data_IF_911917276553
#
_entry.id   IF_911917276553
#
_cell.length_a   1.000
_cell.length_b   1.000
_cell.length_c   1.000
_cell.angle_alpha   90.00
_cell.angle_beta   90.00
_cell.angle_gamma   90.00
#
_symmetry.space_group_name_H-M   'P 1'
#
loop_
_entity.id
_entity.type
_entity.pdbx_description
1 polymer ?
#
# COMPACT_ATOMS: atom_id res chain seq x y z
N UNK A 1 9.93 -15.20 29.95
CA UNK A 1 10.31 -14.24 29.49
C UNK A 1 10.62 -14.10 28.02
N UNK A 2 8.87 -14.69 27.19
CA UNK A 2 8.86 -14.69 25.50
C UNK A 2 7.31 -14.06 25.24
N UNK A 3 7.02 -13.22 26.58
CA UNK A 3 5.46 -12.67 26.29
C UNK A 3 5.40 -11.03 25.58
N UNK A 4 6.29 -11.11 24.55
CA UNK A 4 6.15 -10.08 23.24
C UNK A 4 4.60 -10.54 22.99
N UNK A 5 3.67 -9.75 23.32
CA UNK A 5 2.58 -9.35 22.83
C UNK A 5 3.41 -8.24 21.90
N UNK A 6 3.05 -8.68 20.41
CA UNK A 6 3.06 -8.26 19.81
C UNK A 6 1.24 -7.55 19.64
N UNK A 7 0.98 -6.38 19.78
CA UNK A 7 0.44 -5.67 20.07
C UNK A 7 -0.17 -5.75 18.58
N UNK A 8 -0.85 -6.67 17.95
CA UNK A 8 -0.50 -6.59 16.38
C UNK A 8 -0.83 -5.26 15.82
N UNK A 9 -0.53 -5.34 14.46
CA UNK A 9 -0.55 -4.27 13.62
C UNK A 9 -2.13 -4.88 12.98
N UNK A 10 -2.16 -5.94 12.94
CA UNK A 10 -3.82 -6.51 12.85
C UNK A 10 -4.87 -6.05 13.83
N UNK A 11 -4.68 -6.38 15.38
CA UNK A 11 -5.84 -5.73 16.08
C UNK A 11 -5.76 -4.11 16.34
N UNK A 12 -4.77 -3.55 15.67
CA UNK A 12 -5.01 -2.18 15.55
C UNK A 12 -5.67 -1.45 14.03
N UNK A 13 -5.68 -2.43 13.12
CA UNK A 13 -6.40 -2.43 12.09
C UNK A 13 -7.81 -2.44 12.02
N UNK A 14 -7.55 -3.66 12.82
CA UNK A 14 -9.37 -4.23 13.15
C UNK A 14 -10.23 -3.04 13.82
N UNK A 15 -9.26 -2.10 14.84
CA UNK A 15 -10.28 -1.10 15.56
C UNK A 15 -10.92 -0.18 14.50
N UNK A 16 -10.21 0.11 13.05
CA UNK A 16 -10.70 1.05 11.67
C UNK A 16 -12.14 0.60 11.58
N UNK A 17 -12.90 -0.41 11.85
CA UNK A 17 -14.18 -0.76 11.47
C UNK A 17 -14.94 -1.25 13.11
N UNK A 18 -14.33 -1.10 14.09
CA UNK A 18 -15.17 -1.52 15.56
C UNK A 18 -15.17 -2.67 16.03
N UNK A 19 -13.71 -3.71 15.33
CA UNK A 19 -13.57 -5.10 16.06
C UNK A 19 -11.89 -4.81 16.72
N UNK A 20 -12.02 -5.64 17.00
CA UNK A 20 -10.70 -6.21 18.29
C UNK A 20 -10.48 -7.82 17.08
N UNK A 21 -10.78 -8.05 16.71
CA UNK A 21 -10.87 -9.67 15.87
C UNK A 21 -9.33 -9.13 15.16
N UNK A 22 -8.47 -10.30 15.16
CA UNK A 22 -7.05 -10.24 14.47
C UNK A 22 -7.63 -10.55 12.99
N UNK A 23 -8.90 -11.20 12.61
CA UNK A 23 -9.04 -12.00 11.24
C UNK A 23 -9.65 -10.73 10.98
N UNK A 24 -10.96 -10.46 11.43
CA UNK A 24 -11.19 -9.02 10.64
C UNK A 24 -10.03 -7.70 10.44
N UNK A 25 -9.13 -7.77 10.93
CA UNK A 25 -7.64 -6.85 10.96
C UNK A 25 -7.07 -7.43 9.46
N UNK A 26 -6.58 -8.38 9.53
CA UNK A 26 -5.76 -8.79 8.42
C UNK A 26 -7.12 -8.77 6.83
N UNK A 27 -8.13 -8.86 7.40
CA UNK A 27 -9.13 -8.47 5.76
C UNK A 27 -9.23 -7.27 5.46
N UNK A 28 -9.51 -6.46 6.70
CA UNK A 28 -9.34 -5.31 6.19
C UNK A 28 -8.04 -4.39 5.82
N UNK A 29 -7.03 -5.08 5.74
CA UNK A 29 -5.43 -4.63 5.74
C UNK A 29 -5.34 -4.96 4.17
N UNK A 30 -5.46 -6.56 4.23
CA UNK A 30 -5.93 -6.76 2.25
C UNK A 30 -6.81 -6.02 1.44
N UNK A 31 -8.16 -5.54 2.19
CA UNK A 31 -8.91 -4.87 1.46
C UNK A 31 -8.33 -3.23 1.16
N UNK A 32 -7.62 -2.64 1.79
CA UNK A 32 -7.15 -1.66 1.90
C UNK A 32 -6.20 -1.61 0.94
N UNK A 33 -5.10 -2.67 1.04
CA UNK A 33 -4.26 -3.21 0.03
C UNK A 33 -4.74 -3.12 -1.64
N UNK A 34 -5.75 -4.17 -1.72
CA UNK A 34 -5.96 -4.02 -2.89
C UNK A 34 -6.57 -3.10 -3.79
N UNK A 35 -7.53 -2.22 -2.37
CA UNK A 35 -7.57 -1.09 -2.92
C UNK A 35 -6.54 -0.33 -4.12
N UNK A 36 -5.38 -0.11 -2.76
CA UNK A 36 -4.41 1.24 -3.63
C UNK A 36 -3.64 0.70 -4.73
N UNK A 37 -3.71 -0.78 -4.57
CA UNK A 37 -3.15 -1.57 -5.92
C UNK A 37 -4.00 -1.23 -6.83
N UNK A 38 -5.47 -0.82 -6.60
CA UNK A 38 -6.03 -0.69 -7.83
C UNK A 38 -5.98 0.61 -8.21
N UNK A 39 -5.99 1.63 -7.52
CA UNK A 39 -5.78 3.11 -7.50
C UNK A 39 -3.85 3.11 -8.39
N UNK A 40 -3.08 2.33 -7.97
CA UNK A 40 -1.89 2.85 -8.85
C UNK A 40 -2.07 2.13 -10.11
N UNK A 41 -2.69 0.79 -10.14
CA UNK A 41 -3.08 0.55 -11.99
C UNK A 41 -4.07 1.64 -12.37
N UNK A 42 -4.87 2.16 -12.18
CA UNK A 42 -5.60 3.37 -12.55
C UNK A 42 -4.73 4.64 -13.13
N UNK A 43 -3.79 5.13 -11.63
CA UNK A 43 -2.62 6.70 -12.65
C UNK A 43 -1.87 6.11 -13.10
N UNK A 44 -0.87 5.12 -13.23
CA UNK A 44 -0.08 4.49 -14.04
C UNK A 44 0.10 3.56 -15.20
N UNK A 45 -0.75 3.26 -15.49
CA UNK A 45 -0.77 2.46 -17.05
C UNK A 45 -1.14 3.38 -17.65
N UNK A 46 -0.03 2.70 -18.85
CA UNK A 46 0.25 1.82 -19.64
C UNK A 46 1.62 1.34 -19.57
N UNK A 47 2.45 0.32 -20.03
CA UNK A 47 3.49 -0.11 -19.80
C UNK A 47 4.79 0.91 -19.63
N UNK A 48 4.83 0.66 -18.36
CA UNK A 48 6.41 0.99 -17.97
C UNK A 48 7.66 0.89 -18.19
N UNK A 49 8.68 1.32 -18.58
CA UNK A 49 9.88 0.91 -18.24
C UNK A 49 10.41 0.80 -16.91
N UNK A 50 11.25 -0.68 -16.72
CA UNK A 50 11.49 -0.83 -15.39
C UNK A 50 12.01 0.18 -14.04
N UNK A 51 13.12 1.01 -14.85
CA UNK A 51 13.13 2.16 -14.34
C UNK A 51 12.41 3.40 -13.40
N UNK A 52 11.15 3.67 -14.73
CA UNK A 52 9.78 4.39 -14.67
C UNK A 52 8.76 3.46 -13.43
N UNK A 53 8.79 2.51 -13.27
CA UNK A 53 8.14 1.66 -12.71
C UNK A 53 8.78 1.40 -11.20
N UNK A 54 9.70 1.18 -10.97
CA UNK A 54 10.72 1.23 -9.69
C UNK A 54 10.43 2.73 -8.87
N UNK A 55 10.44 3.42 -9.64
CA UNK A 55 10.56 4.90 -9.44
C UNK A 55 9.26 5.42 -8.98
N UNK A 56 7.78 5.34 -9.83
CA UNK A 56 6.74 5.42 -9.59
C UNK A 56 6.18 4.66 -8.56
N UNK A 57 6.47 3.37 -8.63
CA UNK A 57 6.54 2.46 -7.19
C UNK A 57 6.79 2.96 -5.81
N UNK A 58 7.95 3.40 -6.02
CA UNK A 58 8.66 3.70 -4.63
C UNK A 58 8.17 5.32 -4.45
N UNK A 59 8.09 6.25 -5.21
CA UNK A 59 7.41 7.31 -4.60
C UNK A 59 5.55 6.62 -4.28
N UNK A 60 5.08 6.31 -4.73
CA UNK A 60 3.90 5.63 -4.33
C UNK A 60 3.95 5.24 -3.11
N UNK A 61 4.80 4.66 -2.70
CA UNK A 61 4.80 3.56 -1.26
C UNK A 61 5.15 5.02 -0.58
N UNK A 62 5.91 5.76 -0.44
CA UNK A 62 6.05 6.91 -0.10
C UNK A 62 5.09 7.17 0.62
N UNK A 63 4.04 7.82 -0.63
CA UNK A 63 2.96 8.77 -0.43
C UNK A 63 1.94 8.07 0.50
N UNK A 64 1.70 6.98 -0.16
CA UNK A 64 1.10 6.45 1.40
C UNK A 64 1.20 6.05 2.31
N UNK A 65 2.66 5.55 3.08
CA UNK A 65 3.01 5.61 3.97
C UNK A 65 2.97 6.97 4.97
N UNK A 66 3.17 8.32 3.92
CA UNK A 66 2.66 9.59 4.88
C UNK A 66 1.27 9.47 4.97
N UNK A 67 -0.15 9.30 3.78
CA UNK A 67 -1.09 9.16 3.45
C UNK A 67 -1.79 8.13 4.48
N UNK A 68 -0.89 7.56 5.06
CA UNK A 68 -1.98 5.57 5.77
C UNK A 68 -1.69 5.71 7.33
N UNK A 69 -0.54 5.56 7.58
CA UNK A 69 -0.35 5.76 9.00
C UNK A 69 -0.04 6.87 10.12
N UNK A 70 0.03 8.13 9.30
CA UNK A 70 0.56 9.56 9.64
C UNK A 70 -0.46 9.80 9.62
N UNK A 71 -1.81 9.88 8.87
CA UNK A 71 -2.67 11.03 8.31
C UNK A 71 -3.86 9.99 8.46
N UNK A 72 -4.53 9.24 7.82
CA UNK A 72 -5.80 9.05 7.49
C UNK A 72 -6.13 7.39 8.85
N UNK A 73 -5.11 7.19 9.12
CA UNK A 73 -5.45 5.82 9.90
C UNK A 73 -5.84 7.33 11.65
N UNK A 74 -5.14 8.09 11.95
CA UNK A 74 -5.36 8.80 13.38
C UNK A 74 -6.35 9.31 13.26
N UNK A 75 -6.80 9.72 12.10
CA UNK A 75 -7.91 11.03 12.27
C UNK A 75 -9.21 9.72 11.80
N UNK A 76 -9.11 8.74 11.01
CA UNK A 76 -10.61 7.81 11.40
C UNK A 76 -10.53 7.28 13.02
N UNK A 77 -9.47 6.89 13.64
CA UNK A 77 -9.61 6.78 14.86
C UNK A 77 -9.97 8.35 16.23
N UNK A 78 -10.05 9.43 15.41
CA UNK A 78 -10.05 10.00 16.44
C UNK A 78 -8.76 10.51 17.36
N UNK A 79 -8.03 10.08 16.59
CA UNK A 79 -6.70 10.28 17.31
C UNK A 79 -6.12 11.67 17.11
N UNK A 80 -5.51 12.54 17.79
CA UNK A 80 -5.33 14.18 17.51
C UNK A 80 -3.69 13.96 16.29
N UNK A 81 -3.66 14.97 15.59
CA UNK A 81 -2.69 14.86 14.29
C UNK A 81 -1.72 15.63 15.14
N UNK A 82 -0.06 15.12 15.00
CA UNK A 82 0.82 16.47 15.83
C UNK A 82 0.82 17.68 15.25
N UNK A 83 0.48 18.30 16.43
CA UNK A 83 0.32 19.81 16.33
C UNK A 83 1.77 20.86 15.80
N UNK A 84 2.94 19.84 15.59
CA UNK A 84 4.44 21.10 15.02
C UNK A 84 5.06 20.05 13.69
N UNK A 85 5.91 20.71 13.19
CA UNK A 85 6.23 19.90 12.45
C UNK A 85 7.39 18.93 12.48
N UNK A 86 8.42 19.91 13.55
CA UNK A 86 9.09 18.75 14.52
C UNK A 86 8.62 17.24 15.31
N UNK A 87 7.04 17.61 15.78
CA UNK A 87 6.57 16.26 16.15
C UNK A 87 6.01 15.28 14.89
N UNK A 88 5.82 15.90 13.80
CA UNK A 88 5.33 14.67 12.80
C UNK A 88 7.25 14.09 12.07
N UNK A 89 7.65 14.66 12.10
CA UNK A 89 9.27 14.13 12.10
C UNK A 89 9.81 13.34 13.09
N UNK A 90 9.78 13.60 14.63
CA UNK A 90 10.04 12.71 15.32
C UNK A 90 8.66 11.34 15.32
N UNK A 91 7.77 11.69 15.19
CA UNK A 91 6.91 10.52 14.26
C UNK A 91 7.31 9.53 13.46
N UNK A 92 7.37 10.24 12.45
CA UNK A 92 7.74 9.80 11.40
C UNK A 92 9.30 8.39 11.96
N UNK A 93 9.79 8.97 12.06
CA UNK A 93 11.24 8.27 12.67
C UNK A 93 11.31 7.43 13.92
N UNK A 94 10.45 7.13 14.28
CA UNK A 94 10.11 6.03 15.25
C UNK A 94 10.49 5.11 14.95
N UNK A 95 11.07 3.89 15.77
CA UNK A 95 11.33 2.46 14.84
C UNK A 95 10.29 1.76 14.60
N UNK A 96 9.17 1.70 14.80
CA UNK A 96 7.76 1.17 14.37
C UNK A 96 7.79 2.01 12.78
N UNK A 97 7.57 3.37 12.95
CA UNK A 97 7.61 3.64 11.43
C UNK A 97 8.18 3.83 10.29
N UNK A 98 10.08 3.44 10.75
CA UNK A 98 10.69 3.23 9.69
C UNK A 98 10.54 1.69 8.96
N UNK A 99 10.11 0.57 10.17
CA UNK A 99 9.63 -0.49 9.34
C UNK A 99 8.34 -0.33 8.05
N UNK A 100 7.81 0.62 8.93
CA UNK A 100 6.62 0.66 8.21
C UNK A 100 7.13 1.19 7.08
N UNK A 101 7.58 2.25 6.39
CA UNK A 101 8.39 2.82 5.58
C UNK A 101 8.84 2.00 4.55
N UNK A 102 9.66 0.75 4.84
CA UNK A 102 10.06 -0.09 3.91
C UNK A 102 9.25 -0.96 3.99
N UNK A 103 8.10 -1.23 4.12
CA UNK A 103 6.87 -2.15 4.16
C UNK A 103 6.42 -1.30 3.06
N UNK A 104 5.77 -0.28 3.13
CA UNK A 104 5.07 0.85 1.68
C UNK A 104 6.05 0.51 0.56
N UNK A 105 7.12 0.98 0.82
CA UNK A 105 8.13 0.83 -0.34
C UNK A 105 8.54 -0.10 -1.17
N UNK A 106 8.14 -1.21 -0.36
CA UNK A 106 8.06 -2.86 -1.05
C UNK A 106 7.18 -2.87 -1.52
N UNK A 107 5.95 -2.37 -1.11
CA UNK A 107 4.38 -2.70 -1.35
C UNK A 107 4.33 -1.92 -2.34
N UNK A 108 4.95 -0.37 -2.84
CA UNK A 108 4.22 0.23 -3.69
C UNK A 108 5.41 0.08 -5.39
N UNK A 109 6.50 -0.91 -4.78
CA UNK A 109 7.87 -1.51 -5.85
C UNK A 109 6.92 -2.64 -6.69
N UNK A 110 6.23 -3.46 -5.41
CA UNK A 110 5.79 -4.71 -5.87
C UNK A 110 4.42 -4.60 -6.79
N UNK A 111 3.78 -3.48 -6.16
CA UNK A 111 2.35 -3.02 -7.46
C UNK A 111 2.60 -2.37 -8.53
N UNK A 112 4.11 -1.98 -8.54
CA UNK A 112 4.32 -0.84 -10.14
C UNK A 112 4.87 -2.39 -10.71
N UNK A 113 5.32 -3.03 -10.50
CA UNK A 113 5.50 -4.23 -10.50
C UNK A 113 4.26 -5.41 -11.74
N UNK A 114 3.36 -5.83 -10.57
CA UNK A 114 2.75 -6.18 -11.11
C UNK A 114 1.25 -5.46 -12.01
N UNK A 115 1.56 -4.56 -11.89
CA UNK A 115 1.25 -3.35 -12.83
C UNK A 115 1.30 -3.71 -14.11
N UNK A 116 2.59 -3.65 -14.70
CA UNK A 116 3.83 -4.33 -15.84
C UNK A 116 3.19 -5.22 -16.25
N UNK A 117 3.42 -6.78 -15.50
CA UNK A 117 3.18 -7.88 -15.52
C UNK A 117 1.73 -7.80 -16.43
N UNK A 118 0.97 -7.57 -15.44
CA UNK A 118 -0.61 -7.87 -15.63
C UNK A 118 -1.22 -7.30 -17.11
N UNK A 119 -0.82 -5.81 -17.12
CA UNK A 119 -0.89 -5.43 -19.08
C UNK A 119 0.12 -5.78 -19.92
N UNK A 120 1.02 -6.40 -19.48
CA UNK A 120 1.77 -7.32 -20.73
C UNK A 120 0.47 -8.60 -21.08
N UNK A 121 0.13 -9.50 -20.33
CA UNK A 121 -0.85 -10.38 -20.22
C UNK A 121 -2.17 -10.10 -20.80
N UNK A 122 -2.38 -8.82 -20.40
CA UNK A 122 -4.06 -8.61 -21.10
C UNK A 122 -3.75 -7.96 -22.38
N UNK A 123 -2.39 -7.10 -22.62
CA UNK A 123 -2.27 -6.57 -24.27
C UNK A 123 -1.89 -7.82 -25.11
N UNK A 124 -1.18 -9.22 -24.05
CA UNK A 124 -0.73 -10.34 -25.47
C UNK A 124 -2.34 -11.07 -25.81
N UNK A 125 -3.02 -11.12 -24.99
CA UNK A 125 -4.46 -11.75 -24.77
C UNK A 125 -5.12 -11.08 -25.75
N UNK A 126 -5.27 -9.66 -25.72
CA UNK A 126 -6.04 -8.79 -27.13
C UNK A 126 -5.22 -8.74 -28.14
N UNK A 127 -4.65 -8.69 -28.61
CA UNK A 127 -3.60 -9.04 -29.75
C UNK A 127 -3.86 -10.20 -30.32
N UNK A 128 -3.29 -11.47 -29.72
CA UNK A 128 -3.83 -13.07 -30.30
C UNK A 128 -5.40 -13.26 -30.58
N UNK A 129 -6.46 -12.64 -29.45
CA UNK A 129 -7.34 -12.36 -30.26
C UNK A 129 -7.92 -11.42 -32.10
N UNK A 130 -7.24 -10.56 -31.92
CA UNK A 130 -7.34 -9.56 -32.99
C UNK A 130 -6.80 -10.56 -34.51
N UNK A 131 -5.41 -11.39 -34.14
CA UNK A 131 -4.97 -12.11 -35.19
C UNK A 131 -5.72 -13.46 -35.43
N UNK A 132 -6.72 -13.91 -34.30
CA UNK A 132 -7.48 -14.89 -34.28
C UNK A 132 -8.91 -13.95 -35.14
N UNK A 133 -9.03 -13.35 -35.44
CA UNK A 133 -10.36 -12.64 -35.79
C UNK A 133 -10.13 -12.47 -36.93
N UNK A 134 -8.94 -12.13 -37.57
CA UNK A 134 -8.09 -11.48 -39.31
C UNK A 134 -7.94 -13.33 -39.57
N UNK A 135 -8.01 -14.13 -39.69
CA UNK A 135 -7.41 -15.31 -39.67
C UNK A 135 -8.59 -15.90 -40.59
#
# INVERSE_FOLDING_TARGET
MLDMKWQGVLPFVAKLVGSDSEFIGYLVHLGIAAIIGLIFGLIYGPAQTLGVALRSGTLYGIIWWVLGPQILVPLWLGFPLPATPAAWIQNAFSASMVWSLIGHILYGVISSLLGQILQGVVGGLFLGLKERARA
#
